data_IF_814061396357
#
_entry.id   IF_814061396357
#
_cell.length_a   1.000
_cell.length_b   1.000
_cell.length_c   1.000
_cell.angle_alpha   90.00
_cell.angle_beta   90.00
_cell.angle_gamma   90.00
#
_symmetry.space_group_name_H-M   'P 1'
#
loop_
_entity.id
_entity.type
_entity.pdbx_description
1 polymer ?
#
# COMPACT_ATOMS: atom_id res chain seq x y z
N UNK A 1 0.40 -16.07 5.23
CA UNK A 1 -1.23 -14.76 5.66
C UNK A 1 -0.28 -13.79 5.98
N UNK A 2 -0.34 -12.60 5.19
CA UNK A 2 0.11 -11.17 5.29
C UNK A 2 -1.16 -10.66 6.07
N UNK A 3 -0.64 -10.03 7.45
CA UNK A 3 -1.62 -9.33 8.23
C UNK A 3 -1.57 -7.85 8.40
N UNK A 4 -2.16 -7.07 8.20
CA UNK A 4 -1.82 -5.23 8.45
C UNK A 4 -0.33 -5.36 9.08
N UNK A 5 -0.62 -5.84 10.26
CA UNK A 5 0.62 -5.75 10.93
C UNK A 5 2.31 -6.10 10.54
N UNK A 6 1.82 -7.41 9.92
CA UNK A 6 3.09 -7.72 9.05
C UNK A 6 3.75 -6.66 8.16
N UNK A 7 2.66 -6.23 7.38
CA UNK A 7 2.84 -5.19 6.34
C UNK A 7 3.34 -4.15 6.55
N UNK A 8 2.76 -3.42 7.74
CA UNK A 8 3.30 -2.56 8.07
C UNK A 8 4.72 -2.11 8.91
N UNK A 9 5.64 -3.43 9.03
CA UNK A 9 6.66 -3.69 9.91
C UNK A 9 7.80 -4.26 8.71
N UNK A 10 7.08 -4.85 7.81
CA UNK A 10 7.77 -4.94 5.98
C UNK A 10 8.17 -3.94 5.44
N UNK A 11 7.34 -2.51 5.38
CA UNK A 11 7.57 -1.28 5.46
C UNK A 11 8.52 -0.85 5.42
N UNK A 12 8.22 -0.70 7.09
CA UNK A 12 9.64 0.25 7.70
C UNK A 12 10.52 -0.82 7.66
N UNK A 13 10.43 -1.92 7.46
CA UNK A 13 12.16 -2.11 7.43
C UNK A 13 12.54 -2.20 6.12
N UNK A 14 11.75 -1.71 4.80
CA UNK A 14 12.54 -1.16 3.60
C UNK A 14 12.59 -0.25 3.80
N UNK A 15 13.04 0.70 4.92
CA UNK A 15 13.62 1.68 4.70
C UNK A 15 12.20 3.25 4.71
N UNK A 16 11.44 2.47 4.59
CA UNK A 16 9.56 3.46 4.34
C UNK A 16 9.58 4.16 5.47
N UNK A 17 10.28 5.45 5.75
CA UNK A 17 10.26 6.20 7.11
C UNK A 17 9.19 6.93 6.72
N UNK A 18 8.92 8.01 7.79
CA UNK A 18 8.06 9.03 7.78
C UNK A 18 8.54 9.55 6.64
N UNK A 19 8.37 9.43 5.13
CA UNK A 19 8.40 10.05 4.10
C UNK A 19 7.09 11.10 3.63
N UNK A 20 7.18 12.51 3.44
CA UNK A 20 6.60 13.68 2.48
C UNK A 20 5.27 13.15 1.51
N UNK A 21 6.19 12.34 0.69
CA UNK A 21 5.41 11.76 -0.93
C UNK A 21 5.95 9.97 -0.48
N UNK A 22 5.31 9.08 -1.08
CA UNK A 22 4.84 7.68 -1.27
C UNK A 22 4.26 7.38 -2.28
N UNK A 23 5.04 6.75 -3.56
CA UNK A 23 4.03 6.11 -4.60
C UNK A 23 4.28 5.25 -4.87
N UNK A 24 3.02 4.42 -4.70
CA UNK A 24 3.24 2.59 -4.37
C UNK A 24 2.51 2.38 -5.73
N UNK A 25 3.40 1.41 -6.36
CA UNK A 25 2.43 0.23 -7.09
C UNK A 25 2.77 -0.72 -6.37
N UNK A 26 1.76 -1.66 -6.72
CA UNK A 26 1.06 -3.31 -5.65
C UNK A 26 1.04 -3.97 -6.47
N UNK A 27 1.40 -5.72 -6.49
CA UNK A 27 0.83 -6.45 -6.89
C UNK A 27 0.29 -7.37 -5.80
N UNK A 28 -0.81 -7.25 -5.25
CA UNK A 28 -1.47 -8.33 -4.59
C UNK A 28 -1.29 -9.60 -4.57
N UNK A 29 -1.28 -10.45 -6.09
CA UNK A 29 -1.11 -11.82 -6.14
C UNK A 29 0.65 -11.90 -5.71
N UNK A 30 1.62 -11.57 -6.01
CA UNK A 30 2.80 -11.52 -5.56
C UNK A 30 2.80 -11.69 -3.81
N UNK A 31 2.06 -10.86 -3.17
CA UNK A 31 2.35 -10.76 -1.95
C UNK A 31 1.32 -12.15 -0.99
N UNK A 32 0.95 -12.90 -2.17
CA UNK A 32 0.61 -14.56 -1.36
C UNK A 32 -1.08 -13.92 -0.81
N UNK A 33 -1.50 -14.98 0.37
CA UNK A 33 -2.71 -14.39 0.90
C UNK A 33 -2.75 -13.78 1.91
N UNK A 34 -3.68 -12.37 1.72
CA UNK A 34 -3.51 -11.27 2.48
C UNK A 34 -4.72 -11.36 3.40
N UNK A 35 -4.83 -11.67 4.44
CA UNK A 35 -5.88 -11.26 5.03
C UNK A 35 -7.02 -10.29 4.90
N UNK A 36 -8.44 -10.39 4.70
CA UNK A 36 -9.32 -9.46 4.04
C UNK A 36 -9.16 -8.99 2.66
N UNK A 37 -7.76 -9.56 2.01
CA UNK A 37 -7.21 -8.94 0.54
C UNK A 37 -6.89 -7.87 0.49
N UNK A 38 -7.59 -7.00 -0.48
CA UNK A 38 -6.68 -5.28 -0.82
C UNK A 38 -6.72 -4.47 0.44
N UNK A 39 -8.03 -4.75 0.88
CA UNK A 39 -8.01 -3.23 2.42
C UNK A 39 -6.72 -3.56 3.35
N UNK A 40 -6.80 -4.71 3.34
CA UNK A 40 -5.94 -4.65 4.11
C UNK A 40 -4.38 -4.25 4.48
N UNK A 41 -4.11 -4.13 2.48
CA UNK A 41 -2.85 -3.40 2.28
C UNK A 41 -3.11 -1.98 2.48
N UNK A 42 -4.01 -1.37 1.56
CA UNK A 42 -4.48 -0.44 1.77
C UNK A 42 -4.68 0.83 3.33
N UNK A 43 -5.02 -0.38 4.60
CA UNK A 43 -4.88 0.56 5.76
C UNK A 43 -3.09 0.24 6.18
N UNK A 44 -2.99 -0.94 5.79
CA UNK A 44 -0.90 -0.68 6.01
C UNK A 44 -0.57 0.65 5.40
N UNK A 45 -0.62 0.80 4.54
CA UNK A 45 -0.11 2.08 3.82
C UNK A 45 -0.86 3.22 4.37
N UNK A 46 -2.06 3.61 4.63
CA UNK A 46 -2.61 4.28 5.57
C UNK A 46 -2.30 4.57 7.03
N UNK A 47 -1.59 3.70 7.67
CA UNK A 47 -1.38 3.14 9.17
C UNK A 47 -0.05 3.80 9.31
N UNK A 48 0.92 3.61 7.97
CA UNK A 48 2.78 3.69 8.17
C UNK A 48 2.64 5.54 7.43
N UNK A 49 1.31 5.94 6.58
CA UNK A 49 1.74 7.37 6.11
C UNK A 49 0.82 8.18 6.71
N UNK A 50 1.33 9.10 7.62
CA UNK A 50 0.86 9.72 8.79
C UNK A 50 -0.68 11.07 7.76
N UNK A 51 -1.50 11.57 7.95
CA UNK A 51 -2.47 12.38 7.26
C UNK A 51 -1.78 13.49 6.96
N UNK A 52 -0.70 13.79 7.44
CA UNK A 52 0.33 15.28 6.57
C UNK A 52 0.90 14.88 5.92
N UNK A 53 0.75 13.62 5.29
CA UNK A 53 1.82 13.30 4.23
C UNK A 53 1.11 12.79 3.01
N UNK A 54 1.67 12.24 1.78
CA UNK A 54 1.00 11.97 0.36
C UNK A 54 1.10 10.31 -0.05
N UNK A 55 0.15 9.80 0.10
CA UNK A 55 0.48 8.63 -0.49
C UNK A 55 -0.29 8.80 -2.57
N UNK A 56 0.13 8.29 -3.31
CA UNK A 56 -0.05 8.27 -4.79
C UNK A 56 0.09 6.81 -4.95
N UNK A 57 -1.08 6.52 -5.72
CA UNK A 57 -1.08 5.25 -6.62
C UNK A 57 -1.82 5.29 -8.14
N UNK A 58 -1.65 4.65 -8.91
CA UNK A 58 -2.36 4.99 -10.21
C UNK A 58 -3.51 4.70 -10.53
N UNK A 59 -4.59 5.49 -10.95
CA UNK A 59 -6.12 4.94 -11.38
C UNK A 59 -5.78 5.38 -12.63
N UNK A 60 -4.95 3.88 -13.50
CA UNK A 60 -4.83 4.16 -14.91
C UNK A 60 -6.00 3.21 -15.56
N UNK A 61 -6.72 4.44 -16.49
CA UNK A 61 -7.76 4.14 -16.93
C UNK A 61 -7.79 3.96 -18.75
N UNK A 62 -6.57 3.59 -19.02
CA UNK A 62 -6.09 3.40 -20.25
C UNK A 62 -7.32 2.57 -21.24
N UNK A 63 -8.42 1.58 -20.84
CA UNK A 63 -9.45 1.44 -21.87
C UNK A 63 -10.70 1.41 -21.52
N UNK A 64 -10.88 2.93 -20.94
CA UNK A 64 -11.92 3.22 -20.82
C UNK A 64 -12.78 4.01 -22.45
N UNK A 65 -13.18 3.40 -22.82
CA UNK A 65 -14.06 3.77 -24.43
C UNK A 65 -14.73 5.09 -23.43
N UNK A 66 -15.31 6.18 -24.11
CA UNK A 66 -16.48 6.81 -24.17
C UNK A 66 -17.44 6.52 -23.93
#
# INVERSE_FOLDING_TARGET
>A
MATNSQIEQDLRASGIEQGELVVVHASLGSMGWVERGPETVIRALLNMIRPENTLVMSAMTHRLEP
#
